data_IF_550662012784
#
_entry.id   IF_550662012784
#
_cell.length_a   1.000
_cell.length_b   1.000
_cell.length_c   1.000
_cell.angle_alpha   90.00
_cell.angle_beta   90.00
_cell.angle_gamma   90.00
#
_symmetry.space_group_name_H-M   'P 1'
#
loop_
_entity.id
_entity.type
_entity.pdbx_description
1 polymer ?
#
# COMPACT_ATOMS: atom_id res chain seq x y z
N UNK A 1 21.04 4.24 4.55
CA UNK A 1 22.75 4.91 4.49
C UNK A 1 22.68 6.28 3.79
N UNK A 2 21.90 6.21 2.44
CA UNK A 2 21.65 7.68 1.37
C UNK A 2 20.62 8.65 2.07
N UNK A 3 19.60 8.03 2.78
CA UNK A 3 18.75 8.77 4.00
C UNK A 3 19.32 9.95 4.94
N UNK A 4 20.28 9.17 5.79
CA UNK A 4 21.60 9.91 6.88
C UNK A 4 22.35 10.66 6.33
N UNK A 5 22.68 10.57 5.36
CA UNK A 5 23.55 11.62 4.31
C UNK A 5 22.89 12.62 3.10
N UNK A 6 21.51 12.75 3.51
CA UNK A 6 21.03 14.31 2.96
C UNK A 6 21.59 15.43 3.18
N UNK A 7 22.43 16.28 3.01
CA UNK A 7 21.87 17.34 3.42
C UNK A 7 20.74 17.86 3.39
N UNK A 8 20.74 18.66 3.88
CA UNK A 8 19.33 19.64 4.20
C UNK A 8 19.39 21.49 3.51
N UNK A 9 20.67 21.49 2.88
CA UNK A 9 21.03 22.79 2.93
C UNK A 9 19.95 23.26 1.24
N UNK A 10 19.44 24.41 1.39
CA UNK A 10 18.06 24.18 0.31
C UNK A 10 19.33 24.71 -1.17
N UNK A 11 20.47 25.31 -1.16
CA UNK A 11 21.39 25.26 -1.98
C UNK A 11 21.84 24.03 -2.56
N UNK A 12 21.42 22.76 -2.38
CA UNK A 12 21.87 21.66 -2.94
C UNK A 12 20.81 20.54 -3.50
N UNK A 13 19.61 21.30 -4.14
CA UNK A 13 18.66 20.88 -4.52
C UNK A 13 18.47 19.32 -4.97
N UNK A 14 20.05 19.54 -6.29
CA UNK A 14 19.79 18.03 -7.20
C UNK A 14 20.56 16.95 -6.22
N UNK A 15 20.96 17.05 -4.98
CA UNK A 15 21.44 15.58 -4.04
C UNK A 15 20.56 15.77 -3.55
N UNK A 16 19.21 16.64 -3.29
CA UNK A 16 18.24 16.12 -2.74
C UNK A 16 17.54 15.07 -3.27
N UNK A 17 17.34 15.68 -4.47
CA UNK A 17 16.32 14.60 -5.80
C UNK A 17 17.35 13.51 -6.41
N UNK A 18 18.62 13.68 -6.38
CA UNK A 18 19.20 12.12 -6.97
C UNK A 18 19.01 11.19 -5.58
N UNK A 19 19.07 11.68 -4.26
CA UNK A 19 19.41 11.19 -3.17
C UNK A 19 17.91 10.29 -2.91
N UNK A 20 16.64 10.52 -3.31
CA UNK A 20 15.17 10.65 -3.19
C UNK A 20 15.08 9.42 -4.21
N UNK A 21 15.56 10.03 -5.29
CA UNK A 21 15.48 9.07 -6.67
C UNK A 21 16.18 7.42 -6.33
N UNK A 22 17.46 7.32 -5.49
CA UNK A 22 18.16 6.31 -5.54
C UNK A 22 17.61 5.60 -3.75
N UNK A 23 16.93 5.92 -3.42
CA UNK A 23 15.47 5.78 -1.73
C UNK A 23 14.33 4.75 -2.91
N UNK A 24 14.00 5.29 -3.79
CA UNK A 24 12.73 4.89 -4.40
C UNK A 24 13.90 3.99 -5.28
N UNK A 25 14.10 3.74 -6.43
CA UNK A 25 15.14 2.34 -6.68
C UNK A 25 15.19 1.54 -5.79
N UNK A 26 15.68 1.74 -4.46
CA UNK A 26 15.89 0.67 -3.57
C UNK A 26 15.04 0.46 -2.96
N UNK A 27 13.92 1.00 -2.62
CA UNK A 27 12.69 0.50 -1.97
C UNK A 27 11.58 0.22 -2.64
N UNK A 28 11.75 0.31 -4.27
CA UNK A 28 10.90 -0.54 -4.95
C UNK A 28 10.82 -2.15 -5.10
N UNK A 29 11.56 -2.63 -4.77
CA UNK A 29 11.91 -4.05 -4.75
C UNK A 29 11.21 -4.41 -3.34
N UNK A 30 11.17 -4.28 -2.30
CA UNK A 30 10.58 -4.53 -1.08
C UNK A 30 9.04 -5.31 -1.20
N UNK A 31 8.37 -4.52 -2.00
CA UNK A 31 7.14 -5.34 -1.51
C UNK A 31 6.76 -6.96 -2.98
N UNK A 32 7.54 -6.85 -3.79
CA UNK A 32 7.77 -7.81 -4.78
C UNK A 32 8.75 -9.23 -3.80
N UNK A 33 9.83 -8.54 -2.83
CA UNK A 33 10.73 -9.35 -2.39
C UNK A 33 9.81 -10.03 -1.18
N UNK A 34 8.65 -9.26 -0.20
CA UNK A 34 8.23 -9.75 0.96
C UNK A 34 7.10 -10.76 0.25
N UNK A 35 6.51 -10.84 -0.76
CA UNK A 35 5.39 -11.89 -1.32
C UNK A 35 6.72 -12.93 -1.85
N UNK A 36 7.51 -13.25 -2.08
CA UNK A 36 7.98 -14.04 -2.95
C UNK A 36 8.55 -14.69 -1.41
N UNK A 37 9.24 -14.13 -0.41
CA UNK A 37 9.50 -14.84 1.16
C UNK A 37 7.80 -15.26 1.96
N UNK A 38 7.10 -14.55 1.55
CA UNK A 38 5.88 -15.34 1.77
C UNK A 38 5.67 -16.60 1.63
N UNK A 39 5.58 -16.20 0.13
CA UNK A 39 4.96 -17.33 -0.30
C UNK A 39 6.01 -18.85 -0.35
N UNK A 40 7.15 -18.99 -0.12
CA UNK A 40 8.06 -20.19 0.41
C UNK A 40 8.21 -20.59 1.72
N UNK A 41 7.30 -19.21 2.29
CA UNK A 41 7.56 -20.11 3.52
C UNK A 41 6.31 -20.11 4.66
N UNK A 42 4.78 -19.43 3.93
CA UNK A 42 3.50 -19.46 4.61
C UNK A 42 3.06 -20.55 3.81
N UNK A 43 1.98 -21.71 4.44
CA UNK A 43 1.10 -22.22 3.78
C UNK A 43 0.15 -21.87 3.00
N UNK A 44 -0.17 -22.37 1.76
CA UNK A 44 -1.34 -21.35 1.15
C UNK A 44 -2.45 -21.08 1.72
N UNK A 45 -3.04 -22.02 2.84
CA UNK A 45 -4.07 -21.28 3.63
C UNK A 45 -4.18 -20.31 4.80
N UNK A 46 -2.76 -20.19 5.34
CA UNK A 46 -2.37 -18.95 6.06
C UNK A 46 -1.65 -18.10 5.55
N UNK A 47 -1.65 -17.86 4.08
CA UNK A 47 -1.10 -16.66 2.79
C UNK A 47 -1.46 -15.48 3.61
N UNK A 48 -3.12 -15.40 3.50
CA UNK A 48 -4.13 -14.30 3.73
C UNK A 48 -3.49 -13.56 4.50
N UNK A 49 -3.47 -14.02 5.56
CA UNK A 49 -3.65 -13.64 6.96
C UNK A 49 -1.74 -13.04 7.29
N UNK A 50 -1.10 -13.69 6.44
CA UNK A 50 0.77 -13.42 6.79
C UNK A 50 1.01 -12.28 5.85
N UNK A 51 0.37 -11.86 4.38
CA UNK A 51 0.52 -10.83 3.63
C UNK A 51 -0.39 -9.44 4.14
N UNK A 52 -1.29 -9.74 4.93
CA UNK A 52 -2.26 -8.58 5.70
C UNK A 52 -1.41 -8.22 7.10
N UNK A 53 -0.86 -9.44 7.49
CA UNK A 53 -0.16 -8.19 8.59
C UNK A 53 1.19 -8.20 8.38
N UNK A 54 2.00 -8.57 7.64
CA UNK A 54 3.08 -8.12 7.05
C UNK A 54 3.01 -6.72 6.11
N UNK A 55 2.10 -6.52 5.34
CA UNK A 55 1.65 -5.08 4.93
C UNK A 55 1.23 -4.08 5.87
N UNK A 56 0.22 -4.57 6.36
CA UNK A 56 -0.09 -3.82 7.64
C UNK A 56 1.10 -3.45 8.79
N UNK A 57 1.83 -3.86 8.89
CA UNK A 57 3.24 -3.28 9.69
C UNK A 57 3.42 -1.72 9.10
N UNK A 58 3.49 -1.96 7.46
CA UNK A 58 3.55 -0.46 6.88
C UNK A 58 2.86 0.94 7.54
N UNK A 59 1.23 0.61 7.71
CA UNK A 59 0.67 1.24 8.49
C UNK A 59 0.81 1.92 9.78
N UNK A 60 0.86 1.05 10.18
CA UNK A 60 1.91 0.44 12.11
C UNK A 60 3.07 2.01 12.04
N UNK A 61 4.06 1.27 11.11
CA UNK A 61 4.96 2.29 10.82
C UNK A 61 4.97 3.92 10.74
N UNK A 62 4.12 4.05 9.75
CA UNK A 62 3.16 5.70 9.35
C UNK A 62 2.62 6.17 11.00
N UNK A 63 2.20 5.53 11.23
CA UNK A 63 1.33 5.57 12.57
C UNK A 63 2.67 6.19 13.82
N UNK A 64 3.42 5.57 14.24
CA UNK A 64 4.44 5.62 14.89
C UNK A 64 5.37 6.71 14.45
N UNK A 65 5.96 6.70 12.87
CA UNK A 65 6.27 7.99 11.79
C UNK A 65 6.09 9.65 13.11
N UNK A 66 4.13 9.31 12.76
CA UNK A 66 4.12 10.82 12.95
C UNK A 66 3.40 10.97 14.79
N UNK A 67 3.99 9.86 15.50
CA UNK A 67 3.90 9.76 17.10
C UNK A 67 5.11 10.46 16.99
N UNK A 68 6.40 10.09 16.86
CA UNK A 68 7.52 10.08 16.96
C UNK A 68 8.63 11.54 16.50
N UNK A 69 8.46 11.44 15.03
CA UNK A 69 9.12 12.15 14.40
C UNK A 69 8.43 13.56 14.78
N UNK A 70 8.21 14.21 14.87
CA UNK A 70 7.57 15.53 15.00
C UNK A 70 8.36 15.68 16.12
N UNK A 71 8.14 15.01 17.50
CA UNK A 71 9.26 15.52 18.75
C UNK A 71 10.71 15.64 18.39
N UNK A 72 11.03 14.61 17.65
CA UNK A 72 12.22 14.33 17.44
C UNK A 72 12.43 15.86 16.29
N UNK A 73 11.97 15.98 15.48
CA UNK A 73 12.35 17.18 14.81
C UNK A 73 12.35 18.40 15.58
N UNK A 74 11.65 18.77 16.68
CA UNK A 74 11.56 19.63 17.59
C UNK A 74 12.79 20.18 18.47
N UNK A 75 13.34 18.41 19.19
CA UNK A 75 14.69 18.25 19.79
C UNK A 75 16.00 18.88 19.51
N UNK A 76 15.77 17.98 18.28
CA UNK A 76 17.27 17.56 17.07
C UNK A 76 17.33 18.19 16.22
N UNK A 77 16.59 18.42 15.68
CA UNK A 77 16.27 19.45 14.14
C UNK A 77 16.11 18.44 13.24
N UNK A 78 15.70 18.69 11.90
CA UNK A 78 15.10 17.69 11.13
C UNK A 78 16.15 16.86 10.22
N UNK A 79 17.45 16.67 10.51
CA UNK A 79 18.34 15.90 10.14
C UNK A 79 17.93 14.54 10.91
N UNK A 80 17.81 14.41 12.24
CA UNK A 80 17.80 13.49 12.99
C UNK A 80 16.72 12.44 12.92
N UNK A 81 15.80 12.55 12.02
CA UNK A 81 14.83 11.79 11.32
C UNK A 81 15.76 10.85 10.31
N UNK A 82 16.40 11.43 9.52
CA UNK A 82 16.95 10.73 8.30
C UNK A 82 18.31 10.06 8.89
N UNK A 83 18.29 10.10 10.16
CA UNK A 83 19.73 9.26 10.79
C UNK A 83 18.89 8.22 11.42
N UNK A 84 17.97 8.46 12.30
CA UNK A 84 17.32 7.26 12.47
C UNK A 84 16.88 6.47 12.26
N UNK A 85 16.03 6.91 11.14
CA UNK A 85 15.56 6.07 9.77
C UNK A 85 16.80 5.18 9.64
N UNK A 86 18.15 5.79 9.13
CA UNK A 86 19.14 4.80 8.61
C UNK A 86 19.57 3.81 9.82
N UNK A 87 19.83 4.32 10.87
CA UNK A 87 19.88 3.37 11.79
C UNK A 87 18.87 2.01 12.08
N UNK A 88 17.58 2.55 11.87
CA UNK A 88 16.63 1.41 12.30
C UNK A 88 16.71 0.56 10.96
N UNK A 89 16.79 0.59 9.87
CA UNK A 89 16.90 0.07 8.60
C UNK A 89 18.76 -0.21 8.39
N UNK A 90 19.32 -0.12 8.98
CA UNK A 90 20.85 -0.89 8.96
C UNK A 90 20.19 -1.94 10.11
N UNK A 91 19.88 -1.44 11.74
CA UNK A 91 19.60 -2.78 12.54
C UNK A 91 19.25 -3.50 11.52
N UNK A 92 17.55 -3.49 11.64
CA UNK A 92 16.63 -4.37 10.33
C UNK A 92 17.39 -5.04 9.59
N UNK A 93 18.36 -4.53 8.62
CA UNK A 93 19.61 -5.20 8.04
C UNK A 93 20.32 -6.34 8.32
N UNK A 94 20.70 -5.88 9.83
CA UNK A 94 21.63 -6.67 10.81
C UNK A 94 20.69 -8.15 11.14
N UNK A 95 19.94 -7.66 11.14
CA UNK A 95 18.92 -8.40 12.18
C UNK A 95 18.29 -9.65 11.32
N UNK A 96 18.08 -8.90 10.10
CA UNK A 96 17.42 -9.72 9.28
C UNK A 96 18.08 -11.25 8.09
N UNK A 97 19.80 -10.66 7.94
CA UNK A 97 21.28 -10.81 7.33
C UNK A 97 20.88 -12.35 9.04
N UNK A 98 20.85 -11.81 10.32
CA UNK A 98 21.79 -13.14 11.06
C UNK A 98 20.22 -14.12 11.48
N UNK A 99 19.00 -13.62 10.92
CA UNK A 99 18.07 -14.97 11.25
C UNK A 99 17.46 -15.15 10.29
N UNK A 100 17.62 -14.77 8.86
CA UNK A 100 16.93 -14.95 7.50
C UNK A 100 17.55 -16.39 7.29
N UNK A 101 16.72 -17.44 6.98
CA UNK A 101 17.11 -18.43 6.95
C UNK A 101 16.93 -18.99 5.20
N UNK A 102 17.28 -20.18 4.39
CA UNK A 102 16.51 -20.22 3.04
C UNK A 102 15.56 -21.06 3.66
N UNK A 103 14.62 -20.82 2.69
CA UNK A 103 13.29 -21.27 2.70
C UNK A 103 13.63 -23.49 2.97
N UNK A 104 12.87 -23.90 3.43
CA UNK A 104 12.92 -25.60 4.07
C UNK A 104 13.27 -26.19 2.28
N UNK A 105 14.18 -26.17 1.85
CA UNK A 105 14.10 -26.89 0.36
C UNK A 105 13.49 -28.12 0.33
N UNK A 106 11.78 -27.95 -0.27
CA UNK A 106 11.18 -29.11 -0.51
C UNK A 106 11.36 -30.03 -1.31
N UNK A 107 12.71 -29.57 -2.33
CA UNK A 107 12.66 -30.83 -3.30
C UNK A 107 13.85 -31.04 -3.24
N UNK A 108 14.65 -31.64 -1.99
CA UNK A 108 15.98 -33.05 -2.35
C UNK A 108 15.43 -33.93 -1.28
N UNK A 109 15.36 -35.21 -1.71
CA UNK A 109 14.96 -36.33 -0.89
C UNK A 109 16.49 -36.55 0.00
N UNK A 110 16.38 -36.41 0.89
CA UNK A 110 17.11 -36.60 1.90
C UNK A 110 18.43 -37.84 1.31
N UNK A 111 19.22 -37.90 0.24
CA UNK A 111 19.83 -39.30 0.03
C UNK A 111 21.29 -38.68 0.53
N UNK A 112 21.87 -39.66 1.91
CA UNK A 112 23.24 -39.62 2.23
C UNK A 112 23.55 -39.85 1.35
N UNK A 113 24.61 -38.77 0.59
CA UNK A 113 25.33 -39.29 -0.43
C UNK A 113 26.78 -39.75 0.36
N UNK A 114 27.26 -40.45 0.22
CA UNK A 114 28.59 -40.60 0.74
C UNK A 114 29.95 -40.38 -0.03
N UNK A 115 30.72 -39.55 -0.38
CA UNK A 115 31.31 -39.22 -1.63
C UNK A 115 31.83 -40.11 -2.47
N UNK A 116 32.19 -39.42 -3.81
CA UNK A 116 32.75 -39.84 -4.64
C UNK A 116 32.63 -41.01 -6.13
N UNK A 117 32.98 -40.17 -7.43
CA UNK A 117 32.60 -40.86 -8.08
C UNK A 117 30.73 -41.02 -8.92
N UNK A 118 30.60 -40.79 -9.99
CA UNK A 118 31.21 -40.59 -11.36
C UNK A 118 30.02 -39.45 -12.28
N UNK A 119 31.43 -38.53 -12.82
CA UNK A 119 30.16 -37.63 -13.92
C UNK A 119 29.76 -38.23 -15.07
N UNK A 120 29.24 -39.23 -15.38
CA UNK A 120 29.26 -40.03 -16.63
C UNK A 120 28.29 -40.57 -16.92
N UNK A 121 26.42 -40.91 -16.11
CA UNK A 121 25.81 -41.52 -15.91
C UNK A 121 24.34 -40.77 -15.78
N UNK A 122 24.07 -39.44 -15.75
CA UNK A 122 23.55 -38.64 -16.23
C UNK A 122 22.76 -38.24 -17.55
N UNK A 123 22.85 -39.26 -18.81
CA UNK A 123 22.36 -38.58 -20.14
C UNK A 123 21.13 -39.50 -20.17
N UNK A 124 20.60 -40.35 -20.08
CA UNK A 124 19.97 -41.53 -20.76
C UNK A 124 18.73 -42.20 -19.33
N UNK A 125 18.48 -40.88 -18.68
CA UNK A 125 17.13 -41.13 -17.53
C UNK A 125 16.01 -39.35 -17.36
N UNK A 126 16.81 -38.57 -18.17
CA UNK A 126 16.11 -37.87 -17.93
C UNK A 126 14.52 -37.65 -19.16
N UNK A 127 14.11 -38.55 -18.87
CA UNK A 127 12.65 -38.62 -19.02
C UNK A 127 11.60 -37.45 -18.71
N UNK A 128 11.18 -36.67 -19.58
CA UNK A 128 10.46 -35.71 -19.50
C UNK A 128 10.80 -34.54 -18.51
N UNK A 129 11.94 -33.59 -18.47
CA UNK A 129 12.03 -32.38 -18.07
C UNK A 129 10.65 -31.59 -18.93
N UNK A 130 9.46 -31.29 -18.86
CA UNK A 130 8.69 -30.65 -19.09
C UNK A 130 9.55 -29.16 -19.19
N UNK A 131 9.57 -28.90 -20.00
CA UNK A 131 10.67 -27.15 -20.59
C UNK A 131 8.88 -26.57 -20.14
N UNK A 132 9.66 -25.48 -19.78
CA UNK A 132 8.55 -24.62 -19.43
C UNK A 132 8.05 -24.03 -20.42
N UNK A 133 6.22 -24.63 -20.37
CA UNK A 133 5.64 -24.27 -21.57
C UNK A 133 5.75 -22.85 -21.52
N UNK A 134 5.72 -21.91 -22.65
CA UNK A 134 5.76 -20.47 -22.94
C UNK A 134 4.15 -20.66 -23.24
N UNK A 135 3.71 -19.82 -21.87
CA UNK A 135 2.01 -19.36 -21.90
C UNK A 135 2.25 -18.79 -22.63
N UNK A 136 2.14 -18.32 -23.86
CA UNK A 136 1.75 -17.46 -24.32
C UNK A 136 0.69 -16.13 -23.71
N UNK A 137 0.96 -15.20 -23.26
CA UNK A 137 0.79 -14.22 -22.51
C UNK A 137 -0.44 -13.79 -23.13
N UNK A 138 -1.75 -13.75 -23.23
CA UNK A 138 -3.01 -12.83 -23.61
C UNK A 138 -3.08 -11.16 -23.56
N UNK A 139 -2.03 -11.13 -24.31
CA UNK A 139 -1.97 -9.17 -23.54
C UNK A 139 -3.39 -8.97 -23.88
N UNK A 140 -3.74 -8.87 -25.35
CA UNK A 140 -4.76 -8.24 -25.65
C UNK A 140 -6.21 -8.86 -24.66
N UNK A 141 -6.52 -9.62 -24.60
CA UNK A 141 -7.70 -9.95 -23.87
C UNK A 141 -7.36 -9.64 -21.90
N UNK A 142 -6.21 -9.63 -21.66
CA UNK A 142 -5.97 -9.40 -20.21
C UNK A 142 -6.53 -7.31 -20.32
N UNK A 143 -5.67 -6.89 -21.26
CA UNK A 143 -5.81 -5.36 -21.26
C UNK A 143 -6.74 -4.64 -21.54
N UNK A 144 -7.62 -5.57 -22.62
CA UNK A 144 -9.33 -4.98 -22.95
C UNK A 144 -9.84 -5.73 -21.44
N UNK A 145 -9.61 -6.03 -20.71
CA UNK A 145 -11.01 -7.32 -19.78
C UNK A 145 -11.05 -5.86 -18.70
N UNK A 146 -13.12 -6.10 -18.45
CA UNK A 146 -13.65 -4.85 -17.86
C UNK A 146 -12.70 -5.40 -16.15
N UNK A 147 -13.44 -6.71 -16.04
CA UNK A 147 -12.69 -6.63 -14.68
C UNK A 147 -11.62 -6.33 -13.87
N UNK A 148 -10.50 -6.57 -15.11
CA UNK A 148 -8.82 -6.47 -14.76
C UNK A 148 -9.09 -4.76 -14.55
N UNK A 149 -9.59 -3.90 -15.45
CA UNK A 149 -9.57 -2.48 -15.42
C UNK A 149 -10.74 -2.07 -13.81
N UNK A 150 -11.69 -2.38 -13.65
CA UNK A 150 -12.26 -2.69 -12.63
C UNK A 150 -11.50 -2.77 -11.07
N UNK A 151 -10.34 -3.48 -11.08
CA UNK A 151 -9.41 -3.89 -10.09
C UNK A 151 -8.45 -2.41 -9.87
N UNK A 152 -8.19 -2.52 -11.51
CA UNK A 152 -7.18 -0.94 -11.68
C UNK A 152 -6.98 0.41 -11.24
N UNK A 153 -8.49 0.76 -11.63
CA UNK A 153 -9.60 2.14 -10.78
C UNK A 153 -9.19 1.79 -9.63
N UNK A 154 -10.04 0.65 -8.95
CA UNK A 154 -9.95 0.66 -7.39
C UNK A 154 -8.91 1.17 -6.74
N UNK A 155 -7.65 0.22 -7.41
CA UNK A 155 -6.07 0.47 -6.95
C UNK A 155 -5.59 1.76 -7.00
N UNK A 156 -5.97 2.25 -7.77
CA UNK A 156 -5.43 3.91 -8.32
C UNK A 156 -6.11 4.61 -7.12
N UNK A 157 -7.60 4.40 -6.96
CA UNK A 157 -8.47 5.52 -6.38
C UNK A 157 -8.15 5.18 -4.49
N UNK A 158 -7.43 3.92 -4.23
CA UNK A 158 -7.01 3.55 -2.75
C UNK A 158 -5.96 4.14 -2.58
N UNK A 159 -4.47 4.09 -3.71
CA UNK A 159 -3.67 4.93 -3.70
C UNK A 159 -3.51 6.80 -3.27
N UNK A 160 -4.58 6.84 -4.60
CA UNK A 160 -4.78 8.54 -4.56
C UNK A 160 -4.99 8.82 -3.03
N UNK A 161 -6.21 8.01 -2.58
CA UNK A 161 -6.56 9.00 -1.15
C UNK A 161 -5.57 8.44 -0.04
N UNK A 162 -4.72 7.49 -0.35
CA UNK A 162 -4.06 7.22 0.99
C UNK A 162 -3.23 8.28 0.56
N UNK A 163 -2.31 8.76 -0.48
CA UNK A 163 -1.20 9.35 -0.82
C UNK A 163 -1.46 11.19 -0.62
N UNK A 164 -2.74 11.31 -0.68
CA UNK A 164 -3.38 12.71 -0.33
C UNK A 164 -3.22 12.61 1.01
N UNK A 165 -3.99 11.98 2.01
CA UNK A 165 -3.85 12.26 3.15
C UNK A 165 -2.75 12.05 3.71
N UNK A 166 -1.34 11.27 3.16
CA UNK A 166 -0.39 10.88 3.97
C UNK A 166 0.26 12.34 3.99
N UNK A 167 0.64 12.66 2.55
CA UNK A 167 0.97 14.01 2.55
C UNK A 167 0.66 15.29 3.09
N UNK A 168 -0.88 15.57 3.47
CA UNK A 168 -1.45 16.64 3.02
C UNK A 168 -2.29 16.56 4.44
N UNK A 169 -2.55 15.76 4.95
CA UNK A 169 -3.47 15.55 6.02
C UNK A 169 -2.35 16.25 7.54
N UNK A 170 -1.26 16.05 7.63
CA UNK A 170 -0.52 17.39 8.45
C UNK A 170 -0.28 18.48 8.38
N UNK A 171 -0.18 18.92 6.59
CA UNK A 171 -0.02 19.98 6.57
C UNK A 171 -1.50 20.78 6.75
N UNK A 172 -2.97 20.03 6.34
CA UNK A 172 -3.74 20.57 7.10
C UNK A 172 -4.00 20.89 8.21
N UNK A 173 -3.76 20.07 9.01
CA UNK A 173 -3.39 20.48 10.77
C UNK A 173 -2.50 21.69 11.27
N UNK A 174 -2.03 21.73 10.44
CA UNK A 174 -0.90 23.03 10.54
C UNK A 174 -1.29 24.09 10.15
N UNK A 175 -1.74 23.91 8.57
CA UNK A 175 -2.14 25.31 7.74
C UNK A 175 -3.97 25.80 7.97
N UNK A 176 -4.08 24.42 8.01
CA UNK A 176 -5.70 24.94 7.89
C UNK A 176 -6.59 25.09 8.86
N UNK A 177 -6.08 24.26 10.43
CA UNK A 177 -6.63 24.12 11.93
C UNK A 177 -5.74 25.15 12.70
N UNK A 178 -4.67 25.47 11.77
CA UNK A 178 -3.56 26.42 12.72
C UNK A 178 -3.21 25.68 14.09
N UNK A 179 -3.16 24.42 13.95
CA UNK A 179 -2.69 23.72 15.29
C UNK A 179 -1.41 23.34 14.63
N UNK A 180 -0.28 22.88 15.99
CA UNK A 180 1.10 22.48 15.53
C UNK A 180 0.84 20.79 15.97
N UNK A 181 1.24 19.90 15.37
CA UNK A 181 1.56 18.69 15.26
C UNK A 181 1.89 18.59 16.78
N UNK A 182 2.66 19.15 17.56
CA UNK A 182 3.19 18.65 18.64
C UNK A 182 1.86 18.82 19.94
N UNK A 183 0.85 19.46 19.62
CA UNK A 183 -0.17 19.80 20.48
C UNK A 183 -1.10 18.34 20.50
N UNK A 184 -1.00 18.04 19.38
CA UNK A 184 -2.37 17.02 19.11
C UNK A 184 -2.19 15.84 19.88
N UNK A 185 -0.44 15.78 20.77
CA UNK A 185 0.25 14.52 21.33
C UNK A 185 -0.29 13.11 20.22
N UNK A 186 -0.89 12.36 20.83
CA UNK A 186 -0.89 10.81 20.29
C UNK A 186 -2.16 10.95 19.48
N UNK A 187 -2.86 12.05 19.13
CA UNK A 187 -4.35 12.02 18.18
C UNK A 187 -3.69 11.74 16.90
N UNK A 188 -2.76 12.22 16.45
CA UNK A 188 -2.23 12.62 15.20
C UNK A 188 -1.88 10.92 14.52
N UNK A 189 -1.53 9.71 15.37
CA UNK A 189 -1.05 8.83 14.81
C UNK A 189 -2.59 7.84 14.41
N UNK A 190 -3.62 8.55 15.27
CA UNK A 190 -4.86 7.66 15.50
C UNK A 190 -5.40 7.02 13.51
N UNK A 191 -5.34 8.12 12.65
CA UNK A 191 -5.47 7.70 11.61
C UNK A 191 -5.20 6.26 10.36
N UNK A 192 -3.52 6.32 10.94
CA UNK A 192 -2.71 5.74 10.41
C UNK A 192 -2.95 4.15 11.45
N UNK A 193 -3.40 4.65 12.23
CA UNK A 193 -3.68 3.66 14.02
C UNK A 193 -4.67 2.35 13.27
N UNK A 194 -5.73 3.55 13.41
CA UNK A 194 -6.86 2.27 12.57
C UNK A 194 -7.20 2.05 11.32
N UNK A 195 -5.99 2.43 10.40
CA UNK A 195 -5.75 2.03 9.10
C UNK A 195 -5.57 1.06 9.50
N UNK A 196 -3.86 0.03 10.19
CA UNK A 196 -3.76 -0.89 10.48
C UNK A 196 -4.59 -2.09 11.20
N UNK A 197 -5.85 -1.58 12.59
CA UNK A 197 -6.48 -2.47 12.63
C UNK A 197 -7.55 -2.86 11.18
N UNK A 198 -8.46 -1.68 11.09
CA UNK A 198 -9.29 -2.04 9.81
C UNK A 198 -8.84 -3.07 8.54
N UNK A 199 -7.64 -3.23 8.31
CA UNK A 199 -6.78 -3.86 7.08
C UNK A 199 -6.57 -5.27 7.56
N UNK A 200 -5.90 -5.49 9.21
CA UNK A 200 -6.74 -6.61 9.58
C UNK A 200 -7.78 -7.30 9.80
N UNK A 201 -8.49 -6.44 10.50
CA UNK A 201 -10.33 -7.29 10.18
C UNK A 201 -10.97 -7.58 8.90
N UNK A 202 -10.35 -6.36 8.03
CA UNK A 202 -11.10 -6.97 6.61
C UNK A 202 -10.52 -8.00 6.17
N UNK A 203 -9.43 -8.23 6.52
CA UNK A 203 -8.52 -9.65 6.01
C UNK A 203 -9.81 -10.88 6.64
N UNK A 204 -9.57 -10.81 8.10
CA UNK A 204 -10.41 -11.77 9.19
C UNK A 204 -11.70 -11.79 8.43
N UNK A 205 -12.61 -10.94 7.75
CA UNK A 205 -13.88 -10.93 7.75
C UNK A 205 -14.18 -11.74 6.65
N UNK A 206 -13.29 -10.89 5.32
CA UNK A 206 -13.25 -11.49 4.19
C UNK A 206 -12.80 -13.03 4.15
N UNK A 207 -12.27 -13.51 5.01
CA UNK A 207 -11.66 -14.93 4.92
C UNK A 207 -13.04 -15.77 5.72
N UNK A 208 -13.69 -15.07 6.53
CA UNK A 208 -14.62 -15.33 7.72
C UNK A 208 -15.80 -16.06 6.88
N UNK A 209 -16.57 -14.71 6.11
CA UNK A 209 -17.64 -15.10 4.97
C UNK A 209 -17.04 -16.12 3.59
N UNK A 210 -15.74 -15.87 2.99
CA UNK A 210 -15.85 -16.99 2.36
C UNK A 210 -15.70 -18.51 2.75
N UNK A 211 -14.86 -18.86 4.06
CA UNK A 211 -14.62 -19.89 4.39
C UNK A 211 -16.00 -21.03 5.18
N UNK A 212 -16.89 -19.76 5.46
CA UNK A 212 -18.40 -20.34 6.42
C UNK A 212 -19.06 -20.47 5.23
N UNK A 213 -18.68 -20.40 3.72
CA UNK A 213 -19.64 -20.14 2.54
C UNK A 213 -21.20 -19.40 2.80
N UNK A 214 -20.85 -18.08 3.77
CA UNK A 214 -22.16 -17.42 3.55
C UNK A 214 -22.12 -16.25 2.76
N UNK A 215 -21.32 -16.00 2.24
CA UNK A 215 -21.12 -15.31 0.80
C UNK A 215 -20.62 -15.61 -0.62
N UNK A 216 -20.64 -15.80 -1.68
CA UNK A 216 -19.54 -16.27 -2.91
C UNK A 216 -18.73 -15.46 -2.83
N UNK A 217 -17.27 -15.33 -3.18
CA UNK A 217 -16.18 -14.59 -3.47
C UNK A 217 -16.09 -13.24 -3.66
N UNK A 218 -17.17 -13.63 -4.96
CA UNK A 218 -17.73 -12.15 -5.76
C UNK A 218 -18.30 -11.00 -5.22
N UNK A 219 -19.18 -12.07 -3.86
CA UNK A 219 -20.41 -11.01 -3.64
C UNK A 219 -19.46 -10.60 -2.28
N UNK A 220 -18.65 -10.91 -1.55
CA UNK A 220 -17.67 -10.92 -0.52
C UNK A 220 -17.09 -10.02 -1.02
N UNK A 221 -16.42 -10.16 -1.61
CA UNK A 221 -15.47 -9.01 -2.42
C UNK A 221 -15.65 -7.35 -3.16
N UNK A 222 -16.67 -7.59 -3.88
CA UNK A 222 -18.05 -6.69 -3.66
C UNK A 222 -18.56 -5.70 -2.54
N UNK A 223 -18.82 -6.56 -1.56
CA UNK A 223 -19.32 -6.21 -0.37
C UNK A 223 -18.31 -5.27 0.26
N UNK A 224 -17.54 -5.51 0.57
CA UNK A 224 -16.16 -5.33 1.28
C UNK A 224 -15.77 -3.93 0.90
N UNK A 225 -15.39 -3.71 -0.37
CA UNK A 225 -14.74 -2.58 -1.45
C UNK A 225 -15.86 -1.70 -1.27
N UNK A 226 -17.33 -1.80 -1.61
CA UNK A 226 -18.31 -0.72 -1.19
C UNK A 226 -18.72 -0.14 0.17
N UNK A 227 -18.58 -1.04 0.79
CA UNK A 227 -18.68 -0.61 2.23
C UNK A 227 -17.73 0.16 2.87
N UNK A 228 -16.04 -0.24 2.40
CA UNK A 228 -14.65 0.75 2.39
C UNK A 228 -14.76 1.80 1.62
N UNK A 229 -15.09 1.97 0.70
CA UNK A 229 -14.91 2.92 -0.38
C UNK A 229 -16.20 4.28 -0.30
N UNK A 230 -17.34 3.57 0.28
CA UNK A 230 -18.23 4.49 0.15
C UNK A 230 -17.82 5.67 1.29
N UNK A 231 -17.46 4.58 2.84
CA UNK A 231 -17.79 5.23 3.81
C UNK A 231 -16.52 5.87 4.23
N UNK A 232 -15.44 5.33 3.73
CA UNK A 232 -14.17 6.69 3.46
C UNK A 232 -14.31 8.03 2.79
N UNK A 233 -15.42 7.83 1.50
CA UNK A 233 -15.47 9.06 1.00
C UNK A 233 -16.39 9.88 1.42
N UNK A 234 -17.60 9.47 2.03
CA UNK A 234 -18.01 10.11 3.08
C UNK A 234 -17.20 10.92 4.50
N UNK A 235 -16.94 10.14 4.87
CA UNK A 235 -15.80 10.40 5.83
C UNK A 235 -14.57 11.44 4.98
N UNK A 236 -14.03 11.05 4.15
CA UNK A 236 -13.25 12.39 3.31
C UNK A 236 -13.84 13.64 3.13
N UNK A 237 -15.31 13.31 2.32
CA UNK A 237 -15.89 14.92 1.85
C UNK A 237 -16.38 16.01 3.22
N UNK A 238 -16.48 14.95 4.55
CA UNK A 238 -17.66 15.36 6.39
C UNK A 238 -15.99 16.10 6.66
N UNK A 239 -14.64 15.43 6.25
CA UNK A 239 -13.10 15.99 6.81
C UNK A 239 -13.27 17.74 6.91
N UNK A 240 -13.08 18.31 5.84
CA UNK A 240 -13.17 19.77 5.48
C UNK A 240 -14.48 20.62 6.18
N UNK A 241 -14.92 20.00 6.90
CA UNK A 241 -16.60 20.41 7.39
C UNK A 241 -16.34 20.24 8.94
N UNK A 242 -14.81 19.78 9.34
CA UNK A 242 -14.87 19.46 10.92
C UNK A 242 -13.80 20.29 11.36
N UNK A 243 -14.12 21.88 12.03
CA UNK A 243 -13.27 22.72 12.69
C UNK A 243 -12.49 21.79 14.03
N UNK A 244 -12.92 21.53 14.47
CA UNK A 244 -12.25 21.00 15.75
C UNK A 244 -11.42 19.94 15.28
N UNK A 245 -10.06 19.72 16.22
CA UNK A 245 -8.70 18.28 15.83
C UNK A 245 -9.22 17.41 15.93
N UNK A 246 -10.35 16.66 17.42
CA UNK A 246 -10.59 16.03 17.85
C UNK A 246 -12.03 15.49 16.43
N UNK A 247 -12.59 16.14 15.65
CA UNK A 247 -13.25 15.94 14.28
C UNK A 247 -12.78 15.58 13.31
N UNK A 248 -11.76 16.26 12.84
CA UNK A 248 -10.72 16.36 11.48
C UNK A 248 -10.56 14.84 11.92
N UNK A 249 -9.35 14.69 14.02
CA UNK A 249 -8.66 13.03 13.79
C UNK A 249 -9.98 12.05 13.75
N UNK A 250 -10.91 12.15 13.95
CA UNK A 250 -11.74 11.26 13.61
C UNK A 250 -12.28 11.16 12.16
N UNK A 251 -12.44 11.85 11.50
CA UNK A 251 -13.07 11.80 10.29
C UNK A 251 -11.56 11.30 9.30
N UNK A 252 -10.76 11.18 9.69
CA UNK A 252 -9.73 10.96 8.87
C UNK A 252 -8.79 9.56 9.51
N UNK A 253 -9.67 9.28 10.72
CA UNK A 253 -9.40 7.64 10.92
C UNK A 253 -10.57 6.78 10.30
N UNK A 254 -11.71 7.74 10.25
CA UNK A 254 -12.88 6.93 9.56
C UNK A 254 -12.54 6.42 8.38
N UNK A 255 -12.11 7.41 7.69
CA UNK A 255 -11.66 7.35 6.18
C UNK A 255 -10.29 6.30 6.12
N UNK A 256 -9.33 6.44 6.46
CA UNK A 256 -8.11 5.59 6.58
C UNK A 256 -8.46 4.01 6.79
N UNK A 257 -9.20 3.78 8.02
CA UNK A 257 -9.58 2.66 8.05
C UNK A 257 -10.82 1.95 7.44
N UNK A 258 -11.74 2.38 7.09
CA UNK A 258 -12.51 1.58 6.05
C UNK A 258 -12.00 2.06 4.73
N UNK A 259 -10.90 3.06 4.42
CA UNK A 259 -10.28 2.64 2.78
C UNK A 259 -9.47 1.36 2.82
N UNK A 260 -8.58 1.31 3.98
CA UNK A 260 -7.99 -0.14 4.31
C UNK A 260 -9.38 -1.58 4.37
N UNK A 261 -10.19 -1.35 4.90
CA UNK A 261 -11.33 -2.40 4.54
C UNK A 261 -11.47 -2.54 3.33
N UNK A 262 -11.95 -1.54 2.39
CA UNK A 262 -11.99 -1.86 1.32
C UNK A 262 -10.47 -2.16 0.24
N UNK A 263 -9.67 -2.47 0.84
CA UNK A 263 -8.21 -3.20 0.49
C UNK A 263 -8.33 -4.58 0.50
N UNK A 264 -9.43 -4.84 1.28
CA UNK A 264 -9.66 -6.60 1.77
C UNK A 264 -10.77 -6.90 0.10
N UNK A 265 -10.97 -5.97 -0.28
CA UNK A 265 -12.11 -6.47 -1.54
C UNK A 265 -11.29 -6.49 -2.86
N UNK A 266 -10.49 -5.19 -3.04
CA UNK A 266 -9.71 -5.57 -4.61
C UNK A 266 -8.26 -6.17 -4.55
N UNK A 267 -7.65 -5.88 -3.17
CA UNK A 267 -6.33 -6.45 -3.43
C UNK A 267 -5.90 -8.14 -4.03
N UNK A 268 -6.72 -8.92 -3.34
CA UNK A 268 -6.86 -10.21 -3.97
C UNK A 268 -7.48 -10.13 -5.15
N UNK A 269 -8.38 -9.45 -5.86
CA UNK A 269 -8.93 -9.96 -6.69
C UNK A 269 -8.39 -10.35 -8.17
N UNK A 270 -7.36 -9.54 -8.27
CA UNK A 270 -6.15 -10.12 -9.04
C UNK A 270 -5.58 -11.47 -9.15
N UNK A 271 -6.36 -12.51 -8.29
CA UNK A 271 -5.81 -13.59 -7.92
C UNK A 271 -6.77 -14.73 -8.20
N UNK A 272 -7.91 -14.17 -8.04
CA UNK A 272 -9.22 -14.62 -8.44
C UNK A 272 -9.38 -14.36 -9.77
N UNK A 273 -9.21 -13.70 -10.63
CA UNK A 273 -9.53 -13.38 -11.96
C UNK A 273 -8.62 -13.77 -12.62
N UNK A 274 -7.34 -14.29 -12.65
CA UNK A 274 -6.36 -14.01 -13.49
C UNK A 274 -5.08 -15.04 -12.80
N UNK A 275 -5.21 -16.34 -12.02
CA UNK A 275 -4.57 -17.14 -11.29
C UNK A 275 -3.18 -17.62 -11.92
N UNK A 276 -3.03 -17.78 -13.14
CA UNK A 276 -1.51 -17.97 -13.78
C UNK A 276 -0.86 -16.45 -13.93
N UNK A 277 -1.92 -15.42 -13.97
CA UNK A 277 -1.24 -14.20 -14.57
C UNK A 277 -1.51 -13.21 -13.64
N UNK A 278 -1.73 -13.62 -12.38
CA UNK A 278 -1.53 -12.81 -11.11
C UNK A 278 -0.58 -11.72 -11.12
N UNK A 279 0.43 -12.04 -11.05
CA UNK A 279 1.94 -10.75 -11.33
C UNK A 279 1.70 -9.48 -12.19
N UNK A 280 0.93 -10.34 -13.31
CA UNK A 280 1.34 -9.54 -14.39
C UNK A 280 -0.14 -8.17 -14.16
N UNK A 281 -0.84 -8.68 -14.00
CA UNK A 281 -2.59 -8.13 -13.57
C UNK A 281 -2.44 -7.40 -11.90
N UNK A 282 -1.71 -7.97 -11.37
CA UNK A 282 -0.80 -6.77 -10.28
C UNK A 282 0.20 -5.84 -10.03
N UNK A 283 1.20 -6.30 -11.00
CA UNK A 283 2.13 -5.19 -11.52
C UNK A 283 1.42 -4.28 -12.57
N UNK A 284 0.55 -4.14 -13.32
CA UNK A 284 -0.24 -2.53 -14.22
C UNK A 284 -1.34 -2.67 -13.00
N UNK A 285 -2.01 -3.12 -12.13
CA UNK A 285 -2.48 -2.09 -11.55
C UNK A 285 -2.09 -1.31 -10.16
N UNK A 286 -0.61 -1.81 -9.69
CA UNK A 286 0.38 -0.79 -9.20
C UNK A 286 1.28 -0.41 -9.99
N UNK A 287 1.33 -0.33 -10.64
CA UNK A 287 1.75 0.80 -11.43
C UNK A 287 1.10 2.14 -11.77
N UNK A 288 -0.82 1.60 -12.20
CA UNK A 288 -1.25 2.74 -12.01
C UNK A 288 -1.96 3.38 -10.25
N UNK A 289 -1.55 2.20 -9.58
CA UNK A 289 -1.89 2.97 -8.04
C UNK A 289 -0.23 3.81 -7.46
N UNK A 290 0.52 3.43 -7.82
CA UNK A 290 1.90 3.89 -7.55
C UNK A 290 1.49 5.78 -8.56
N UNK A 291 1.41 5.82 -9.98
CA UNK A 291 1.30 7.16 -10.51
C UNK A 291 -0.27 7.82 -10.12
N UNK A 292 -1.26 7.23 -9.53
CA UNK A 292 -1.91 8.03 -8.33
C UNK A 292 -1.72 8.94 -7.59
N UNK A 293 -0.16 8.26 -6.82
CA UNK A 293 0.64 9.20 -5.80
C UNK A 293 1.02 10.57 -6.56
N UNK A 294 1.29 10.08 -7.69
CA UNK A 294 2.13 11.59 -8.66
C UNK A 294 1.40 12.61 -8.65
N UNK A 295 0.12 11.90 -9.64
CA UNK A 295 -0.85 12.64 -9.89
C UNK A 295 -1.83 13.53 -8.60
N UNK A 296 -1.86 12.65 -7.56
CA UNK A 296 -2.96 13.07 -6.45
C UNK A 296 -1.83 13.77 -5.49
N UNK A 297 -0.76 13.73 -4.97
CA UNK A 297 0.12 14.85 -4.76
C UNK A 297 0.51 15.93 -5.03
N UNK A 298 0.65 15.99 -6.54
CA UNK A 298 1.42 16.85 -7.25
C UNK A 298 0.01 17.97 -7.17
N UNK A 299 -1.30 17.38 -7.87
CA UNK A 299 -2.55 18.06 -8.18
C UNK A 299 -2.86 18.73 -6.96
N UNK A 300 -2.96 18.34 -5.80
CA UNK A 300 -3.16 18.90 -4.43
C UNK A 300 -2.14 20.08 -4.30
N UNK A 301 -0.66 19.93 -4.64
CA UNK A 301 -0.26 21.44 -4.33
C UNK A 301 -0.42 22.28 -4.82
N UNK A 302 -0.72 21.79 -6.90
CA UNK A 302 -1.08 23.47 -7.58
C UNK A 302 -2.44 23.80 -7.24
N UNK A 303 -3.41 22.70 -6.44
CA UNK A 303 -4.38 23.76 -6.23
C UNK A 303 -4.68 24.27 -4.73
N UNK A 304 -3.24 24.33 -3.54
CA UNK A 304 -3.14 24.78 -2.40
C UNK A 304 -2.15 26.26 -3.08
N UNK A 305 -1.16 26.21 -4.09
CA UNK A 305 -0.45 27.30 -4.60
C UNK A 305 -1.65 27.98 -4.99
N UNK A 306 -1.92 27.86 -5.98
CA UNK A 306 -3.14 28.76 -6.64
C UNK A 306 -4.00 29.43 -6.03
N UNK A 307 -4.02 28.39 -4.67
CA UNK A 307 -5.04 29.22 -3.44
C UNK A 307 -4.37 30.52 -2.66
N UNK A 308 -3.34 30.15 -2.34
CA UNK A 308 -1.99 31.20 -2.18
C UNK A 308 -1.93 32.62 -2.56
N UNK A 309 -1.71 31.97 -4.24
CA UNK A 309 -1.85 32.98 -5.53
C UNK A 309 -2.68 33.72 -5.53
N UNK A 310 -3.92 33.41 -4.86
CA UNK A 310 -5.01 34.06 -5.42
C UNK A 310 -5.31 34.69 -3.72
N UNK A 311 -4.19 35.08 -3.21
CA UNK A 311 -4.27 35.11 -1.39
C UNK A 311 -6.12 34.79 -0.10
N UNK A 312 -6.08 33.85 -0.79
CA UNK A 312 -7.13 32.85 -0.49
C UNK A 312 -7.11 32.30 1.41
N UNK A 313 -7.77 32.45 2.17
CA UNK A 313 -7.30 31.59 3.32
C UNK A 313 -7.23 30.34 3.27
N UNK A 314 -6.15 29.91 3.45
CA UNK A 314 -5.91 28.58 4.04
C UNK A 314 -6.32 28.11 4.95
N UNK A 315 -6.24 28.74 6.09
CA UNK A 315 -7.71 28.79 7.07
C UNK A 315 -8.98 28.37 6.62
N UNK A 316 -9.64 29.28 5.47
CA UNK A 316 -10.84 28.82 5.06
C UNK A 316 -10.93 27.48 4.61
N UNK A 317 -12.47 26.52 4.98
CA UNK A 317 -13.17 25.43 4.76
C UNK A 317 -12.93 25.48 3.22
N UNK A 318 -13.18 26.13 2.72
CA UNK A 318 -13.36 26.09 0.66
C UNK A 318 -12.88 25.53 0.47
N UNK A 319 -10.69 25.95 0.99
CA UNK A 319 -9.76 25.97 0.00
C UNK A 319 -9.31 24.45 -0.03
N UNK A 320 -10.11 23.79 1.31
CA UNK A 320 -9.40 22.40 1.02
C UNK A 320 -10.67 21.20 0.73
N UNK A 321 -11.68 22.10 0.71
CA UNK A 321 -12.87 21.10 -0.37
C UNK A 321 -12.31 20.53 -0.93
N UNK A 322 -12.03 20.87 -1.96
CA UNK A 322 -11.61 20.40 -3.55
C UNK A 322 -10.36 19.50 -2.69
N UNK A 323 -9.64 19.13 -2.30
CA UNK A 323 -8.62 19.17 -1.78
C UNK A 323 -9.17 17.21 -0.94
N UNK A 324 -9.96 17.47 -0.29
CA UNK A 324 -10.60 16.11 0.40
C UNK A 324 -12.10 15.31 -0.79
N UNK A 325 -12.55 16.20 -1.73
CA UNK A 325 -14.26 16.17 -2.73
C UNK A 325 -13.33 15.28 -3.38
N UNK A 326 -12.29 15.71 -4.04
CA UNK A 326 -11.51 14.78 -5.54
C UNK A 326 -11.54 13.42 -4.79
N UNK A 327 -10.63 13.10 -3.87
CA UNK A 327 -10.52 11.70 -3.06
C UNK A 327 -11.53 10.63 -3.23
N UNK A 328 -12.72 11.88 -2.32
CA UNK A 328 -14.49 11.22 -2.56
C UNK A 328 -14.89 10.79 -3.33
N UNK A 329 -15.39 11.72 -4.36
CA UNK A 329 -15.54 11.21 -5.77
C UNK A 329 -14.88 10.43 -6.61
N UNK A 330 -13.89 10.01 -6.47
CA UNK A 330 -12.94 9.08 -6.88
C UNK A 330 -13.47 7.82 -6.59
N UNK A 331 -13.65 8.10 -4.78
CA UNK A 331 -13.69 6.65 -3.82
C UNK A 331 -15.29 6.20 -4.42
N UNK A 332 -16.06 7.06 -4.66
CA UNK A 332 -17.37 6.97 -4.90
C UNK A 332 -17.62 6.30 -6.68
N UNK A 333 -16.76 6.54 -7.48
CA UNK A 333 -16.74 6.38 -9.11
C UNK A 333 -16.13 4.73 -8.97
N UNK A 334 -14.95 4.88 -8.36
CA UNK A 334 -14.12 3.44 -7.96
C UNK A 334 -14.84 2.16 -7.87
N UNK A 335 -16.20 2.34 -6.72
CA UNK A 335 -16.97 1.63 -5.81
C UNK A 335 -18.05 1.23 -6.90
N UNK A 336 -18.66 2.16 -7.46
CA UNK A 336 -19.75 1.92 -8.55
C UNK A 336 -18.73 0.94 -9.69
N UNK A 337 -17.75 1.67 -10.31
CA UNK A 337 -17.20 0.56 -11.43
C UNK A 337 -17.15 -0.69 -11.48
N UNK A 338 -16.34 -0.77 -9.80
CA UNK A 338 -16.17 -2.14 -9.13
C UNK A 338 -17.46 -2.84 -8.74
N UNK A 339 -18.32 -2.51 -8.49
CA UNK A 339 -19.65 -3.39 -8.01
C UNK A 339 -20.17 -3.38 -9.74
N UNK A 340 -20.28 -3.38 -10.49
CA UNK A 340 -20.47 -3.56 -12.14
C UNK A 340 -19.96 -4.38 -12.83
N UNK A 341 -18.68 -4.08 -12.56
CA UNK A 341 -17.51 -5.11 -13.54
C UNK A 341 -16.92 -6.15 -12.55
N UNK A 342 -16.36 -5.69 -11.84
CA UNK A 342 -15.46 -7.05 -11.03
C UNK A 342 -16.24 -8.31 -10.60
N UNK A 343 -15.48 -9.29 -10.71
CA UNK A 343 -16.01 -10.40 -10.81
C UNK A 343 -14.39 -12.29 -9.88
N UNK A 344 -14.91 -12.33 -9.17
CA UNK A 344 -14.14 -13.14 -8.55
C UNK A 344 -14.10 -15.00 -9.30
N UNK A 345 -14.70 -14.91 -10.30
CA UNK A 345 -14.57 -15.87 -10.97
C UNK A 345 -13.28 -16.32 -12.08
N UNK A 346 -12.72 -16.93 -12.25
CA UNK A 346 -11.48 -17.38 -13.45
C UNK A 346 -11.87 -16.52 -15.13
N UNK A 347 -11.07 -15.72 -15.27
CA UNK A 347 -11.13 -15.43 -16.73
C UNK A 347 -10.23 -16.07 -17.22
N UNK A 348 -8.83 -16.37 -17.04
CA UNK A 348 -7.54 -16.20 -17.59
C UNK A 348 -7.53 -17.93 -17.23
N UNK A 349 -7.57 -18.87 -17.90
CA UNK A 349 -6.73 -20.12 -17.42
C UNK A 349 -5.38 -19.95 -18.29
#
# INVERSE_FOLDING_TARGET
LICGLIPLDPKREVILVLSRLFVGVAQGFIFPAIHTVLAQWVPPQERSRSVSLTTSGMYLGAAGGMLFFPSLVKHMGAQSVFFVEAVLGVAWSVIWLKFSSEPPRTDLPKVSMPKVASREKIKAQAGGVVAPRTVKIPWRRIIFSLPVWAIVVNNFTFHYALYVLMNWLPTYFELGLQLSLQDMGSSKMLPYFNMFIFSNIGGVVADHLITRRILSITKTRKLLNTIGFVVSAVALMALPLFRTPSGTVLCSSISLGFLALGRAGFAVNHMDVAPKFAGIVMGVSNTAGTLAGIVGVGLTGSILEGAKASNMDLTNSETWKTVFFVPGYLCIFSSIIFLIFSTGEKIFE
#
